data_IF_115115587278
#
_entry.id   IF_115115587278
#
_cell.length_a   1.000
_cell.length_b   1.000
_cell.length_c   1.000
_cell.angle_alpha   90.00
_cell.angle_beta   90.00
_cell.angle_gamma   90.00
#
_symmetry.space_group_name_H-M   'P 1'
#
loop_
_entity.id
_entity.type
_entity.pdbx_description
1 polymer ?
#
# COMPACT_ATOMS: atom_id res chain seq x y z
N UNK A 1 29.48 14.98 20.03
CA UNK A 1 29.63 14.04 18.85
C UNK A 1 28.74 14.35 17.95
N UNK A 2 28.82 15.38 16.57
CA UNK A 2 27.67 15.96 16.17
C UNK A 2 27.44 14.55 15.08
N UNK A 3 25.72 14.26 15.02
CA UNK A 3 25.45 13.28 14.30
C UNK A 3 25.34 13.99 12.59
N UNK A 4 26.12 13.91 11.83
CA UNK A 4 26.12 14.18 10.27
C UNK A 4 25.02 13.01 9.39
N UNK A 5 24.08 12.93 9.34
CA UNK A 5 22.92 12.20 8.40
C UNK A 5 23.32 13.49 7.49
N UNK A 6 23.70 13.42 6.68
CA UNK A 6 24.12 13.73 4.87
C UNK A 6 22.78 13.16 4.81
N UNK A 7 20.95 13.89 4.81
CA UNK A 7 20.38 13.69 3.87
C UNK A 7 20.11 13.45 2.68
N UNK A 8 20.48 12.82 1.85
CA UNK A 8 19.91 12.71 0.27
C UNK A 8 18.73 12.85 0.06
N UNK A 9 18.29 13.69 0.55
CA UNK A 9 16.82 14.30 0.29
C UNK A 9 16.82 14.16 -1.28
N UNK A 10 16.28 13.28 -2.13
CA UNK A 10 15.84 13.56 -3.32
C UNK A 10 14.46 14.08 -2.83
N UNK A 11 14.39 15.55 -3.08
CA UNK A 11 13.43 16.17 -2.98
C UNK A 11 12.36 16.28 -3.94
N UNK A 12 11.37 15.16 -4.14
CA UNK A 12 10.54 15.08 -5.26
C UNK A 12 9.97 16.76 -5.49
N UNK A 13 10.29 16.96 -6.77
CA UNK A 13 9.53 18.52 -6.57
C UNK A 13 8.22 18.19 -6.72
N UNK A 14 6.81 18.90 -6.13
CA UNK A 14 5.62 19.16 -5.63
C UNK A 14 5.32 18.93 -6.73
N UNK A 15 5.16 19.12 -8.02
CA UNK A 15 4.71 18.42 -9.30
C UNK A 15 4.64 17.14 -9.56
N UNK A 16 5.89 16.54 -9.40
CA UNK A 16 6.00 15.15 -9.18
C UNK A 16 5.10 14.31 -8.50
N UNK A 17 4.80 14.67 -6.88
CA UNK A 17 4.11 14.44 -5.98
C UNK A 17 2.64 14.17 -5.94
N UNK A 18 2.22 15.67 -6.97
CA UNK A 18 0.51 16.24 -7.24
C UNK A 18 0.19 14.89 -8.61
N UNK A 19 1.35 14.79 -9.40
CA UNK A 19 1.02 13.59 -10.26
C UNK A 19 0.68 12.24 -10.46
N UNK A 20 1.33 12.11 -8.94
CA UNK A 20 1.53 10.34 -8.56
C UNK A 20 -0.04 10.51 -7.50
N UNK A 21 -0.10 11.22 -7.17
CA UNK A 21 -1.60 11.29 -6.26
C UNK A 21 -2.57 11.61 -7.36
N UNK A 22 -2.93 12.12 -8.27
CA UNK A 22 -3.77 12.28 -9.55
C UNK A 22 -4.16 10.95 -9.91
N UNK A 23 -2.48 10.24 -10.36
CA UNK A 23 -2.44 8.80 -10.95
C UNK A 23 -2.97 7.68 -9.97
N UNK A 24 -2.72 7.70 -8.58
CA UNK A 24 -3.91 6.91 -7.83
C UNK A 24 -5.08 7.20 -7.06
N UNK A 25 -5.53 8.59 -7.27
CA UNK A 25 -7.02 8.60 -7.56
C UNK A 25 -7.70 8.01 -8.44
N UNK A 26 -7.34 7.96 -9.83
CA UNK A 26 -7.75 7.99 -11.16
C UNK A 26 -7.77 5.73 -10.89
N UNK A 27 -6.62 5.25 -10.48
CA UNK A 27 -6.66 4.11 -10.18
C UNK A 27 -7.69 3.42 -9.16
N UNK A 28 -7.95 4.41 -8.30
CA UNK A 28 -9.33 3.80 -7.32
C UNK A 28 -10.53 4.10 -7.78
N UNK A 29 -10.76 5.05 -8.91
CA UNK A 29 -11.88 5.15 -9.40
C UNK A 29 -12.31 4.25 -10.82
N UNK A 30 -10.98 4.05 -10.82
CA UNK A 30 -11.05 2.68 -12.23
C UNK A 30 -11.04 1.36 -11.53
N UNK A 31 -11.54 1.15 -10.16
CA UNK A 31 -11.62 -0.28 -9.88
C UNK A 31 -10.49 -1.21 -9.71
N UNK A 32 -9.63 -0.35 -9.71
CA UNK A 32 -8.39 -1.43 -9.24
C UNK A 32 -8.58 -1.80 -8.01
N UNK A 33 -8.02 -2.98 -7.67
CA UNK A 33 -7.47 -3.42 -6.34
C UNK A 33 -7.22 -2.59 -5.42
N UNK A 34 -7.71 -2.35 -4.17
CA UNK A 34 -6.88 -1.23 -3.28
C UNK A 34 -5.54 -1.84 -2.57
N UNK A 35 -4.83 -3.46 -2.49
CA UNK A 35 -3.98 -3.47 -1.92
C UNK A 35 -2.90 -2.97 -3.05
N UNK A 36 -2.77 -3.52 -4.47
CA UNK A 36 -2.06 -2.82 -5.37
C UNK A 36 -1.59 -1.19 -5.18
N UNK A 37 -2.71 -0.50 -5.16
CA UNK A 37 -2.81 0.76 -4.61
C UNK A 37 -2.60 1.04 -3.34
N UNK A 38 -2.02 0.69 -2.87
CA UNK A 38 -1.92 1.08 -1.36
C UNK A 38 -0.12 0.16 -1.62
N UNK A 39 0.34 -0.90 -2.09
CA UNK A 39 1.35 -1.39 -2.54
C UNK A 39 2.52 -0.01 -3.70
N UNK A 40 1.61 0.17 -4.45
CA UNK A 40 2.23 1.17 -5.13
C UNK A 40 2.51 2.37 -3.76
N UNK A 41 2.02 2.96 -3.39
CA UNK A 41 1.87 3.92 -2.58
C UNK A 41 2.97 3.66 -1.94
N UNK A 42 3.15 2.39 -1.44
CA UNK A 42 4.34 2.14 -0.45
C UNK A 42 6.08 2.26 -0.68
N UNK A 43 6.12 2.21 -2.44
CA UNK A 43 7.12 1.87 -3.69
C UNK A 43 7.42 3.39 -3.37
N UNK A 44 6.23 4.88 -3.60
CA UNK A 44 6.65 6.28 -3.62
C UNK A 44 7.02 6.65 -3.00
N UNK A 45 6.76 5.82 -1.50
CA UNK A 45 7.56 6.74 0.15
C UNK A 45 9.31 6.85 -0.21
N UNK A 46 9.54 8.17 0.03
CA UNK A 46 11.07 8.24 -0.27
C UNK A 46 12.01 7.75 1.45
N UNK A 47 10.95 7.90 2.58
CA UNK A 47 11.60 7.34 3.55
C UNK A 47 12.26 5.57 3.53
N UNK A 48 10.93 5.36 2.87
CA UNK A 48 11.11 3.52 2.62
C UNK A 48 11.83 3.23 1.46
N UNK A 49 12.17 4.15 0.77
CA UNK A 49 13.35 4.14 -0.33
C UNK A 49 14.61 3.78 -0.28
N UNK A 50 15.10 4.50 0.86
CA UNK A 50 16.05 4.01 1.81
C UNK A 50 16.78 2.62 2.13
N UNK A 51 18.10 2.28 1.20
CA UNK A 51 18.35 1.15 0.98
C UNK A 51 18.46 0.29 2.41
N UNK A 52 18.52 0.71 3.81
CA UNK A 52 18.45 0.58 5.16
C UNK A 52 17.42 -0.33 5.27
N UNK A 53 15.92 0.39 4.66
CA UNK A 53 14.44 0.31 4.87
C UNK A 53 14.17 -0.76 3.60
N UNK A 54 14.58 -1.45 2.78
CA UNK A 54 14.14 -2.19 2.01
C UNK A 54 13.66 -3.54 2.16
N UNK A 55 14.35 -4.39 3.52
CA UNK A 55 14.05 -5.01 4.43
C UNK A 55 12.05 -5.03 4.92
N UNK A 56 11.89 -3.98 5.35
CA UNK A 56 10.94 -3.54 5.91
C UNK A 56 9.96 -3.21 5.17
N UNK A 57 10.01 -2.14 3.74
CA UNK A 57 9.15 -2.25 2.99
C UNK A 57 8.95 -2.66 1.97
N UNK A 58 9.51 -4.23 1.73
CA UNK A 58 9.29 -5.77 1.19
C UNK A 58 8.53 -6.23 2.10
N UNK A 59 8.39 -6.46 3.65
CA UNK A 59 7.66 -6.71 4.42
C UNK A 59 6.01 -6.12 4.21
N UNK A 60 6.33 -4.81 4.73
CA UNK A 60 4.73 -3.95 4.25
C UNK A 60 4.33 -4.53 3.15
N UNK A 61 4.94 -4.30 1.67
CA UNK A 61 4.09 -5.04 0.89
C UNK A 61 3.70 -6.14 1.09
N UNK A 62 4.21 -7.21 1.42
CA UNK A 62 3.61 -8.43 1.34
C UNK A 62 2.12 -8.50 2.06
N UNK A 63 2.19 -7.74 3.52
CA UNK A 63 1.35 -7.16 4.29
C UNK A 63 -0.02 -6.80 3.71
N UNK A 64 -0.19 -5.80 2.93
CA UNK A 64 -0.41 -5.70 2.57
C UNK A 64 -1.13 -6.18 1.46
N UNK A 65 -0.84 -6.85 0.39
CA UNK A 65 -0.66 -7.71 -0.53
C UNK A 65 -2.06 -8.77 -0.03
N UNK A 66 -1.36 -9.27 1.61
CA UNK A 66 -2.77 -9.92 2.14
C UNK A 66 -2.31 -11.91 1.26
N UNK A 67 -3.01 -12.58 2.28
CA UNK A 67 -2.78 -13.80 1.97
C UNK A 67 -3.66 -14.42 1.70
N UNK A 68 -3.74 -15.47 0.11
CA UNK A 68 -4.06 -15.78 -0.59
C UNK A 68 -5.01 -16.90 -0.25
N UNK A 69 -5.04 -17.69 0.71
CA UNK A 69 -6.26 -18.66 1.22
C UNK A 69 -7.09 -17.73 2.32
N UNK A 70 -6.62 -16.92 3.23
CA UNK A 70 -7.51 -16.02 4.42
C UNK A 70 -7.98 -15.04 4.06
N UNK A 71 -7.33 -14.03 3.07
CA UNK A 71 -7.60 -12.54 2.58
C UNK A 71 -8.29 -11.98 1.53
N UNK A 72 -9.43 -11.50 1.28
CA UNK A 72 -10.08 -11.27 0.28
C UNK A 72 -9.52 -10.56 -1.38
N UNK A 73 -8.66 -9.45 -0.49
CA UNK A 73 -8.08 -8.56 -1.75
C UNK A 73 -7.15 -9.71 -1.89
N UNK A 74 -6.81 -10.48 -1.84
CA UNK A 74 -5.75 -11.77 -2.26
C UNK A 74 -6.29 -12.48 -3.43
N UNK A 75 -7.34 -13.23 -2.89
CA UNK A 75 -8.31 -14.22 -3.29
C UNK A 75 -8.91 -13.58 -4.76
N UNK A 76 -9.46 -12.26 -4.91
CA UNK A 76 -9.85 -11.58 -6.01
C UNK A 76 -8.56 -11.10 -6.77
N UNK A 77 -7.53 -11.18 -6.59
CA UNK A 77 -5.99 -11.23 -7.40
C UNK A 77 -6.30 -12.04 -7.87
N UNK A 78 -6.43 -13.73 -7.16
CA UNK A 78 -6.04 -14.35 -7.67
C UNK A 78 -7.14 -15.23 -8.65
N UNK A 79 -8.50 -14.50 -8.38
CA UNK A 79 -9.65 -14.91 -9.30
C UNK A 79 -9.28 -14.46 -10.59
N UNK A 80 -8.68 -13.36 -10.87
CA UNK A 80 -7.96 -12.50 -12.20
C UNK A 80 -6.73 -13.15 -12.70
N UNK A 81 -6.04 -13.87 -11.95
CA UNK A 81 -4.72 -14.51 -12.89
C UNK A 81 -3.77 -13.54 -12.05
N UNK A 82 -4.08 -13.29 -10.59
CA UNK A 82 -3.36 -12.10 -10.47
C UNK A 82 -2.80 -11.04 -11.54
N UNK A 83 -3.87 -10.89 -12.50
CA UNK A 83 -3.96 -9.19 -13.04
C UNK A 83 -4.44 -8.03 -12.10
N UNK A 84 -3.18 -7.32 -12.04
CA UNK A 84 -3.21 -6.11 -10.71
C UNK A 84 -3.60 -4.76 -11.55
N UNK A 85 -3.78 -5.13 -12.65
CA UNK A 85 -4.55 -4.27 -13.74
C UNK A 85 -6.10 -4.09 -14.23
N UNK A 86 -6.93 -5.38 -13.53
CA UNK A 86 -7.94 -5.55 -13.36
C UNK A 86 -8.84 -4.69 -12.63
N UNK A 87 -10.30 -4.87 -13.38
CA UNK A 87 -10.83 -3.52 -13.35
C UNK A 87 -11.99 -4.83 -12.45
N UNK A 88 -12.05 -4.26 -10.88
CA UNK A 88 -13.42 -4.96 -10.14
C UNK A 88 -14.25 -4.41 -10.39
N UNK A 89 -15.54 -4.80 -9.86
CA UNK A 89 -16.71 -4.87 -9.40
C UNK A 89 -16.89 -3.94 -8.40
N UNK A 90 -18.05 -2.72 -8.78
CA UNK A 90 -18.15 -2.03 -6.71
C UNK A 90 -18.27 -2.86 -5.87
N UNK A 91 -18.80 -4.21 -5.63
CA UNK A 91 -18.80 -4.88 -5.13
C UNK A 91 -17.35 -5.70 -4.23
N UNK A 92 -17.02 -5.93 -5.47
CA UNK A 92 -15.33 -6.01 -5.10
C UNK A 92 -14.36 -5.40 -4.46
N UNK A 93 -14.12 -4.25 -5.34
CA UNK A 93 -13.48 -3.56 -5.02
C UNK A 93 -13.74 -3.32 -3.12
N UNK A 94 -15.20 -3.20 -2.98
CA UNK A 94 -16.10 -2.78 -1.31
C UNK A 94 -14.98 -3.87 -0.40
N UNK A 95 -15.43 -5.50 -0.99
CA UNK A 95 -15.17 -6.55 -0.18
C UNK A 95 -13.38 -5.95 0.01
N UNK A 96 -12.46 -5.79 -0.87
CA UNK A 96 -11.64 -5.79 -0.78
C UNK A 96 -10.89 -4.84 0.45
N UNK A 97 -11.91 -3.34 0.16
CA UNK A 97 -11.32 -2.06 1.33
C UNK A 97 -11.85 -2.63 2.66
N UNK A 98 -12.79 -3.66 2.94
CA UNK A 98 -13.27 -4.07 3.96
C UNK A 98 -12.03 -5.21 4.56
N UNK A 99 -12.35 -6.13 3.92
CA UNK A 99 -11.27 -6.71 4.24
C UNK A 99 -9.62 -6.17 4.75
N UNK A 100 -9.16 -5.30 3.65
CA UNK A 100 -7.76 -4.32 4.22
C UNK A 100 -8.26 -3.95 5.34
N UNK A 101 -9.08 -2.96 5.68
CA UNK A 101 -9.19 -1.73 6.63
C UNK A 101 -9.33 -2.81 8.21
N UNK A 102 -9.59 -4.05 8.36
CA UNK A 102 -10.12 -5.05 8.90
C UNK A 102 -9.14 -6.11 9.55
N UNK A 103 -7.92 -6.17 8.37
CA UNK A 103 -7.18 -7.58 8.80
C UNK A 103 -6.03 -7.07 9.83
N UNK A 104 -6.23 -8.14 10.94
CA UNK A 104 -5.61 -8.61 12.13
C UNK A 104 -3.82 -8.02 11.57
N UNK A 105 -3.13 -8.46 10.91
CA UNK A 105 -1.69 -7.95 10.40
C UNK A 105 -1.61 -6.81 10.00
N UNK A 106 -2.41 -5.83 9.89
CA UNK A 106 -2.07 -4.20 9.24
C UNK A 106 -2.77 -4.16 10.41
N UNK A 107 -3.69 -3.89 11.40
CA UNK A 107 -4.16 -3.40 12.75
C UNK A 107 -2.83 -3.74 13.64
N UNK A 108 -2.03 -5.01 13.81
CA UNK A 108 -1.22 -4.79 15.12
C UNK A 108 0.00 -4.37 14.45
N UNK A 109 0.49 -3.56 13.39
CA UNK A 109 1.59 -3.18 12.66
C UNK A 109 1.18 -1.70 12.84
N UNK A 110 0.14 -1.11 13.34
CA UNK A 110 -0.15 -0.10 12.64
C UNK A 110 0.50 1.21 13.83
N UNK A 111 0.43 1.93 13.83
CA UNK A 111 0.87 3.22 14.75
C UNK A 111 0.35 3.55 15.79
N UNK A 112 1.21 3.13 17.24
CA UNK A 112 0.67 3.15 18.51
C UNK A 112 -0.67 3.91 18.73
N UNK A 113 -0.32 5.29 18.15
CA UNK A 113 -1.46 6.45 18.54
C UNK A 113 -2.42 6.58 17.45
N UNK A 114 -2.79 5.55 17.02
CA UNK A 114 -4.15 4.92 15.75
C UNK A 114 -5.01 4.77 16.71
N UNK A 115 -4.56 3.56 17.84
CA UNK A 115 -5.59 2.93 19.12
C UNK A 115 -6.54 1.72 18.21
N UNK A 116 -5.94 0.97 17.45
CA UNK A 116 -6.35 0.10 16.37
C UNK A 116 -7.52 -1.24 17.21
N UNK A 117 -7.34 -1.29 18.51
CA UNK A 117 -7.93 -1.96 18.95
C UNK A 117 -8.90 -1.90 19.96
N UNK A 118 -9.51 -0.32 20.25
CA UNK A 118 -10.53 -0.13 20.24
C UNK A 118 -11.89 -0.36 19.55
#
# INVERSE_FOLDING_TARGET
MMIFILETNIVHSDDTYAKDRIKSARLKLNGINPAVITGSDLKLNNFLRSSNLKGARRQMEKVVAGDRIETKRAQILLKYNSNRHHKLTVDEQIDCIIDQATDVDILGRSWAGLETFM
#
